data_IF_905031256218
#
_entry.id   IF_905031256218
#
_cell.length_a   1.000
_cell.length_b   1.000
_cell.length_c   1.000
_cell.angle_alpha   90.00
_cell.angle_beta   90.00
_cell.angle_gamma   90.00
#
_symmetry.space_group_name_H-M   'P 1'
#
loop_
_entity.id
_entity.type
_entity.pdbx_description
1 polymer ?
#
# COMPACT_ATOMS: atom_id res chain seq x y z
N UNK A 1 4.79 -13.21 -5.18
CA UNK A 1 4.63 -11.88 -6.40
C UNK A 1 2.98 -12.03 -5.73
N UNK A 2 2.26 -10.43 -5.54
CA UNK A 2 1.00 -9.88 -6.53
C UNK A 2 1.21 -8.68 -7.02
N UNK A 3 -0.17 -9.41 -7.87
CA UNK A 3 -0.37 -8.68 -9.22
C UNK A 3 -1.82 -7.54 -9.41
N UNK A 4 -2.22 -6.52 -9.27
CA UNK A 4 -3.59 -5.91 -9.53
C UNK A 4 -3.91 -5.01 -10.85
N UNK A 5 -4.16 -5.40 -11.79
CA UNK A 5 -3.96 -4.54 -12.81
C UNK A 5 -2.59 -4.41 -13.39
N UNK A 6 -2.08 -2.69 -13.55
CA UNK A 6 -0.67 -2.66 -13.62
C UNK A 6 0.45 -2.44 -12.34
N UNK A 7 -0.30 -2.84 -11.27
CA UNK A 7 0.36 -2.75 -9.60
C UNK A 7 0.68 -3.88 -9.56
N UNK A 8 2.43 -4.19 -9.93
CA UNK A 8 2.89 -5.16 -9.19
C UNK A 8 3.88 -5.53 -7.81
N UNK A 9 3.29 -6.18 -6.85
CA UNK A 9 3.65 -6.55 -5.57
C UNK A 9 4.97 -7.30 -5.93
N UNK A 10 6.30 -7.58 -5.37
CA UNK A 10 7.04 -8.55 -5.05
C UNK A 10 7.66 -8.65 -2.77
N UNK A 11 7.60 -9.85 -2.66
CA UNK A 11 7.77 -10.11 -1.37
C UNK A 11 8.50 -11.28 -1.45
N UNK A 12 9.86 -10.40 -0.73
CA UNK A 12 11.12 -11.42 -0.25
C UNK A 12 10.83 -11.76 1.27
N UNK A 13 10.92 -12.33 2.01
CA UNK A 13 11.27 -12.73 3.38
C UNK A 13 12.66 -13.53 3.84
N UNK A 14 13.47 -13.25 4.61
CA UNK A 14 14.51 -13.77 5.13
C UNK A 14 14.87 -13.70 6.51
N UNK A 15 15.10 -14.27 7.04
CA UNK A 15 15.44 -14.42 8.87
C UNK A 15 17.18 -13.40 8.60
N UNK A 16 17.70 -13.21 7.73
CA UNK A 16 18.58 -12.48 7.55
C UNK A 16 18.49 -11.50 6.52
N UNK A 17 18.47 -10.05 7.52
CA UNK A 17 18.18 -9.02 6.44
C UNK A 17 18.76 -8.81 5.26
N UNK A 18 20.10 -9.27 5.05
CA UNK A 18 21.29 -9.12 4.45
C UNK A 18 21.32 -9.62 3.22
N UNK A 19 20.44 -10.95 3.18
CA UNK A 19 20.30 -11.71 2.23
C UNK A 19 18.71 -11.52 1.48
N UNK A 20 18.36 -10.45 1.97
CA UNK A 20 16.43 -10.51 1.50
C UNK A 20 16.68 -9.65 -0.14
N UNK A 21 17.62 -8.87 0.18
CA UNK A 21 17.83 -7.96 -0.97
C UNK A 21 18.46 -8.49 -2.08
N UNK A 22 19.08 -9.62 -1.85
CA UNK A 22 19.35 -10.63 -2.69
C UNK A 22 18.43 -11.57 -3.81
N UNK A 23 18.10 -11.76 -3.14
CA UNK A 23 16.48 -12.64 -3.17
C UNK A 23 15.84 -11.69 -3.67
N UNK A 24 15.52 -10.37 -3.41
CA UNK A 24 14.69 -9.64 -3.94
C UNK A 24 15.42 -8.88 -5.57
N UNK A 25 16.29 -8.69 -6.14
CA UNK A 25 17.21 -8.78 -6.88
C UNK A 25 17.66 -9.97 -8.01
N UNK A 26 17.19 -10.66 -7.64
CA UNK A 26 17.04 -12.21 -8.34
C UNK A 26 15.51 -12.07 -8.86
N UNK A 27 14.39 -11.54 -8.34
CA UNK A 27 13.37 -11.57 -8.64
C UNK A 27 13.06 -10.18 -10.18
N UNK A 28 13.75 -9.74 -9.50
CA UNK A 28 14.21 -8.20 -10.55
C UNK A 28 14.34 -8.31 -11.75
N UNK A 29 15.74 -9.10 -11.49
CA UNK A 29 16.23 -9.74 -12.81
C UNK A 29 15.66 -10.80 -13.64
N UNK A 30 14.87 -11.74 -13.53
CA UNK A 30 13.34 -12.47 -14.22
C UNK A 30 12.37 -11.44 -14.55
N UNK A 31 12.27 -10.70 -13.67
CA UNK A 31 10.99 -9.81 -14.31
C UNK A 31 11.76 -8.27 -15.45
N UNK A 32 13.07 -8.06 -15.68
CA UNK A 32 13.67 -7.48 -16.27
C UNK A 32 13.59 -8.29 -17.81
N UNK A 33 14.42 -9.62 -17.60
CA UNK A 33 14.03 -10.65 -18.99
C UNK A 33 12.67 -11.06 -19.36
N UNK A 34 11.46 -11.13 -18.45
CA UNK A 34 10.28 -10.96 -18.80
C UNK A 34 9.68 -9.97 -19.76
N UNK A 35 9.97 -8.26 -19.25
CA UNK A 35 9.90 -7.41 -19.27
C UNK A 35 10.15 -6.95 -20.95
N UNK A 36 11.75 -7.81 -21.29
CA UNK A 36 12.07 -7.38 -22.16
C UNK A 36 12.14 -8.37 -23.50
N UNK A 37 11.76 -9.16 -23.31
CA UNK A 37 10.77 -10.29 -24.26
C UNK A 37 9.36 -10.09 -24.72
N UNK A 38 8.88 -9.70 -23.73
CA UNK A 38 7.34 -8.79 -24.03
C UNK A 38 7.16 -6.99 -24.02
N UNK A 39 9.02 -6.73 -24.90
CA UNK A 39 8.79 -5.36 -25.09
C UNK A 39 7.69 -4.51 -23.76
N UNK A 40 7.87 -4.74 -22.84
CA UNK A 40 7.36 -3.99 -21.33
C UNK A 40 7.90 -3.21 -20.88
N UNK A 41 7.81 -2.08 -20.85
CA UNK A 41 8.17 -0.51 -20.15
C UNK A 41 8.15 -0.14 -18.66
N UNK A 42 9.05 -0.92 -17.70
CA UNK A 42 8.78 -0.48 -16.33
C UNK A 42 9.29 0.76 -16.08
N UNK A 43 9.10 1.91 -15.35
CA UNK A 43 9.66 2.82 -14.96
C UNK A 43 9.69 2.51 -13.62
N UNK A 44 11.49 2.84 -13.49
CA UNK A 44 12.10 2.20 -11.79
C UNK A 44 11.70 3.38 -10.70
N UNK A 45 11.37 4.77 -11.49
CA UNK A 45 11.36 6.20 -10.69
C UNK A 45 9.87 5.73 -9.80
N UNK A 46 8.66 5.03 -10.43
CA UNK A 46 7.59 4.99 -9.88
C UNK A 46 7.55 3.29 -8.91
N UNK A 47 8.66 2.81 -9.00
CA UNK A 47 8.65 1.67 -8.09
C UNK A 47 9.51 2.49 -6.87
N UNK A 48 8.66 1.46 -5.64
CA UNK A 48 9.40 1.69 -4.60
C UNK A 48 10.00 0.93 -3.63
N UNK A 49 11.03 0.70 -3.30
CA UNK A 49 11.67 -0.34 -1.98
C UNK A 49 10.96 -0.32 -0.86
N UNK A 50 10.52 -0.96 -0.06
CA UNK A 50 10.12 -1.07 1.16
C UNK A 50 10.46 -2.31 2.20
N UNK A 51 11.69 -2.06 3.26
CA UNK A 51 12.09 -2.52 4.12
C UNK A 51 11.18 -3.13 5.06
N UNK A 52 10.63 -3.95 5.44
CA UNK A 52 9.93 -4.18 6.48
C UNK A 52 10.64 -5.00 7.43
N UNK A 53 11.23 -4.19 8.46
CA UNK A 53 12.17 -4.53 9.62
C UNK A 53 12.12 -3.80 11.14
N UNK A 54 12.86 -4.19 11.82
CA UNK A 54 12.65 -3.41 13.34
C UNK A 54 13.79 -3.69 13.78
N UNK A 55 14.52 -3.88 12.74
CA UNK A 55 15.91 -3.14 13.15
C UNK A 55 16.61 -2.02 12.70
N UNK A 56 17.54 -1.27 13.24
CA UNK A 56 17.55 0.02 13.42
C UNK A 56 18.83 -0.04 11.70
N UNK A 57 19.23 -1.22 11.16
CA UNK A 57 20.17 -1.15 10.31
C UNK A 57 19.76 -0.93 8.96
N UNK A 58 19.93 0.20 8.12
CA UNK A 58 19.39 0.24 6.36
C UNK A 58 19.59 -1.00 5.96
N UNK A 59 19.02 -1.43 4.88
CA UNK A 59 19.11 -2.75 4.55
C UNK A 59 19.86 -1.90 2.82
N UNK A 60 20.54 -3.20 2.35
CA UNK A 60 21.26 -2.48 0.80
C UNK A 60 20.38 -2.04 0.12
N UNK A 61 20.85 -1.42 -0.90
CA UNK A 61 19.83 -0.97 -2.02
C UNK A 61 20.19 -1.54 -3.12
N UNK A 62 18.35 -2.06 -3.52
CA UNK A 62 18.20 -2.79 -4.65
C UNK A 62 18.01 -1.79 -6.19
N UNK A 63 18.66 -2.49 -7.18
CA UNK A 63 18.86 -1.68 -8.64
C UNK A 63 17.55 -2.54 -9.44
N UNK A 64 17.26 -1.80 -10.61
CA UNK A 64 16.37 -2.24 -11.65
C UNK A 64 16.83 -1.74 -12.54
N UNK A 65 17.29 -2.20 -14.00
CA UNK A 65 17.63 -1.53 -14.87
C UNK A 65 18.96 -0.68 -14.67
N UNK A 66 20.02 -1.37 -13.87
CA UNK A 66 20.81 -0.33 -13.99
C UNK A 66 20.83 0.97 -12.60
N UNK A 67 19.46 1.22 -12.55
CA UNK A 67 19.01 2.58 -11.76
C UNK A 67 18.65 1.86 -10.40
N UNK A 68 18.97 3.02 -9.21
CA UNK A 68 18.72 2.29 -8.11
C UNK A 68 17.30 3.01 -8.02
N UNK A 69 16.18 1.99 -6.95
CA UNK A 69 14.83 2.10 -6.88
C UNK A 69 14.58 2.80 -4.90
N UNK A 70 14.12 3.95 -5.42
CA UNK A 70 14.18 4.73 -4.20
C UNK A 70 13.67 3.83 -2.98
N UNK A 71 13.94 4.09 -2.05
CA UNK A 71 13.57 3.41 0.12
C UNK A 71 12.93 4.32 -0.33
N UNK A 72 11.90 3.79 0.94
CA UNK A 72 10.62 4.36 1.74
C UNK A 72 10.09 3.84 2.81
N UNK A 73 10.27 4.53 3.85
CA UNK A 73 9.63 3.84 5.00
C UNK A 73 8.23 3.74 5.20
N UNK A 74 7.32 4.31 3.99
CA UNK A 74 5.78 3.69 3.82
C UNK A 74 5.42 3.76 2.15
N UNK A 75 4.37 3.17 2.04
CA UNK A 75 4.10 2.54 0.82
C UNK A 75 2.95 2.31 1.18
N UNK A 76 1.91 3.27 -0.08
CA UNK A 76 0.51 2.85 -0.72
C UNK A 76 0.40 1.54 -1.36
N UNK A 77 -0.36 0.46 -1.01
CA UNK A 77 -0.94 -0.56 -2.27
C UNK A 77 -2.27 -0.95 -1.83
N UNK A 78 -2.79 -0.69 -3.05
CA UNK A 78 -4.22 -0.89 -3.07
C UNK A 78 -5.17 -0.07 -2.41
N UNK A 79 -4.61 0.72 -2.42
CA UNK A 79 -5.40 1.79 -1.29
C UNK A 79 -5.17 1.52 0.38
N UNK A 80 -4.24 0.34 0.93
CA UNK A 80 -3.61 0.34 1.90
C UNK A 80 -1.97 0.85 2.25
N UNK A 81 -2.02 1.32 3.24
CA UNK A 81 -0.49 1.95 3.77
C UNK A 81 0.09 1.06 4.56
N UNK A 82 0.85 0.90 4.29
CA UNK A 82 1.74 0.20 5.16
C UNK A 82 3.34 0.94 5.61
N UNK A 83 3.50 0.51 6.82
CA UNK A 83 4.39 1.51 7.33
C UNK A 83 5.93 -0.06 7.89
N UNK A 84 7.04 0.83 7.74
CA UNK A 84 8.31 -0.37 7.60
C UNK A 84 7.78 -1.11 9.20
N UNK A 85 7.47 -0.59 10.22
CA UNK A 85 7.06 -1.47 11.36
C UNK A 85 5.96 -2.41 11.28
N UNK A 86 4.93 -2.14 10.03
CA UNK A 86 3.42 -2.90 9.78
C UNK A 86 2.61 -2.83 11.17
N UNK A 87 3.10 -1.66 11.85
CA UNK A 87 2.03 -1.49 12.73
C UNK A 87 0.75 -0.65 12.45
N UNK A 88 0.05 -0.67 11.65
CA UNK A 88 -1.32 -0.15 11.10
C UNK A 88 -1.21 1.41 11.22
N UNK A 89 -0.23 1.78 12.21
CA UNK A 89 -0.89 3.15 12.70
C UNK A 89 -1.48 4.47 11.92
N UNK A 90 -0.43 4.90 11.19
CA UNK A 90 -0.76 5.58 10.06
C UNK A 90 -1.70 5.72 9.03
N UNK A 91 -2.18 4.26 8.28
CA UNK A 91 -3.24 3.49 8.00
C UNK A 91 -4.40 4.25 8.90
N UNK A 92 -4.48 3.67 9.59
CA UNK A 92 -5.28 3.95 11.08
C UNK A 92 -6.06 5.32 11.22
N UNK A 93 -5.24 6.43 11.58
CA UNK A 93 -5.20 7.42 11.55
C UNK A 93 -5.17 8.08 10.15
N UNK A 94 -5.42 7.45 9.19
CA UNK A 94 -5.53 8.26 7.94
C UNK A 94 -6.97 8.21 7.43
N UNK A 95 -7.39 6.61 7.98
CA UNK A 95 -8.58 6.38 7.69
C UNK A 95 -9.85 6.92 8.92
N UNK A 96 -9.55 6.99 9.90
CA UNK A 96 -10.53 7.48 10.89
C UNK A 96 -10.51 9.27 10.92
N UNK A 97 -9.29 10.01 10.13
CA UNK A 97 -9.67 11.06 9.74
C UNK A 97 -10.26 11.29 8.25
N UNK A 98 -10.24 10.78 7.59
CA UNK A 98 -11.31 10.50 6.02
C UNK A 98 -13.02 10.17 6.58
N UNK A 99 -13.33 8.69 7.91
CA UNK A 99 -14.57 9.13 7.90
C UNK A 99 -15.00 9.92 8.66
N UNK A 100 -13.89 10.38 9.65
CA UNK A 100 -14.76 12.03 10.87
C UNK A 100 -14.86 13.18 9.48
N UNK A 101 -13.94 13.14 8.50
CA UNK A 101 -14.29 14.19 7.60
C UNK A 101 -15.41 13.94 6.54
N UNK A 102 -15.38 12.83 6.22
CA UNK A 102 -17.34 11.98 5.57
C UNK A 102 -18.35 12.49 6.54
N UNK A 103 -18.10 11.98 8.34
CA UNK A 103 -19.25 12.18 8.81
C UNK A 103 -19.59 13.27 9.54
N UNK A 104 -19.04 14.69 9.32
CA UNK A 104 -18.66 15.70 9.33
C UNK A 104 -19.76 16.31 7.96
N UNK A 105 -19.41 15.98 7.00
CA UNK A 105 -20.00 16.46 5.88
C UNK A 105 -21.63 16.13 5.97
N UNK A 106 -21.88 14.43 6.69
CA UNK A 106 -23.48 14.27 6.94
C UNK A 106 -23.81 14.09 7.84
N UNK A 107 -23.29 15.15 8.67
CA UNK A 107 -23.54 15.43 10.23
C UNK A 107 -25.24 16.28 9.87
N UNK A 108 -25.57 17.08 8.98
CA UNK A 108 -26.63 18.54 8.89
C UNK A 108 -27.93 16.80 8.09
N UNK A 109 -27.41 15.94 7.27
CA UNK A 109 -28.56 14.85 6.67
C UNK A 109 -28.75 14.10 8.08
N UNK A 110 -27.78 13.28 8.76
CA UNK A 110 -28.12 12.53 9.88
C UNK A 110 -28.71 13.27 10.80
N UNK A 111 -28.96 14.46 11.34
CA UNK A 111 -29.81 15.39 11.79
C UNK A 111 -30.60 15.43 11.40
N UNK A 112 -31.50 15.62 10.49
CA UNK A 112 -32.39 16.04 9.90
C UNK A 112 -33.63 14.98 10.19
N UNK A 113 -34.78 15.55 10.14
CA UNK A 113 -35.85 14.55 10.17
C UNK A 113 -36.68 13.53 9.29
N UNK A 114 -35.04 13.55 8.53
CA UNK A 114 -35.23 11.80 7.60
C UNK A 114 -36.15 10.47 8.29
N UNK A 115 -36.49 9.96 7.67
CA UNK A 115 -36.96 8.53 8.45
C UNK A 115 -35.14 7.69 8.77
N UNK A 116 -35.74 6.98 9.50
CA UNK A 116 -34.42 5.98 10.09
C UNK A 116 -33.89 5.37 9.21
N UNK A 117 -35.11 4.59 8.91
CA UNK A 117 -34.47 3.76 7.40
C UNK A 117 -33.33 3.93 6.08
N UNK A 118 -33.98 5.29 5.61
CA UNK A 118 -33.26 6.24 5.37
C UNK A 118 -31.75 7.05 5.28
N UNK A 119 -31.84 7.02 6.98
CA UNK A 119 -30.21 7.35 7.14
C UNK A 119 -29.58 5.89 7.34
N UNK A 120 -30.34 4.60 7.84
CA UNK A 120 -29.21 3.72 8.14
C UNK A 120 -28.95 3.10 6.57
N UNK A 121 -29.45 3.80 5.05
CA UNK A 121 -29.20 3.27 4.33
C UNK A 121 -27.96 4.04 3.65
N UNK A 122 -27.74 5.45 4.34
CA UNK A 122 -26.85 6.25 4.01
C UNK A 122 -25.54 5.85 4.69
N UNK A 123 -25.74 5.74 6.34
CA UNK A 123 -24.67 5.31 6.89
C UNK A 123 -23.95 3.91 5.92
N UNK A 124 -24.99 3.13 5.80
CA UNK A 124 -24.58 1.75 5.10
C UNK A 124 -23.86 1.80 4.06
N UNK A 125 -23.85 2.67 2.78
CA UNK A 125 -23.49 3.61 1.50
C UNK A 125 -22.28 3.93 1.64
N UNK A 126 -22.23 4.90 2.39
CA UNK A 126 -21.19 6.05 2.41
C UNK A 126 -20.29 6.21 3.40
N UNK A 127 -21.03 5.64 4.37
CA UNK A 127 -19.93 5.44 6.07
C UNK A 127 -19.19 4.16 6.00
N UNK A 128 -19.93 3.07 6.03
CA UNK A 128 -19.46 1.53 6.58
C UNK A 128 -18.34 1.26 5.88
N UNK A 129 -18.80 1.53 4.09
CA UNK A 129 -17.62 1.16 3.21
C UNK A 129 -16.03 1.64 3.89
N UNK A 130 -16.07 3.00 4.20
CA UNK A 130 -14.70 3.22 4.75
C UNK A 130 -13.81 2.56 5.39
N UNK A 131 -14.87 1.78 6.22
CA UNK A 131 -13.84 0.95 7.70
C UNK A 131 -13.79 0.09 7.39
N UNK A 132 -15.43 -0.94 6.13
CA UNK A 132 -15.18 -2.45 6.51
C UNK A 132 -13.66 -2.37 5.31
N UNK A 133 -13.59 -1.64 4.39
CA UNK A 133 -11.84 -2.00 3.68
C UNK A 133 -10.90 -1.67 3.90
N UNK A 134 -10.03 -2.86 4.15
CA UNK A 134 -8.94 -2.74 4.58
C UNK A 134 -8.87 -2.13 5.80
N UNK A 135 -9.84 -3.01 7.06
CA UNK A 135 -9.49 -3.19 8.55
C UNK A 135 -9.88 -4.48 8.58
#
# INVERSE_FOLDING_TARGET
MATYADDTAILCANINPDETPNCLQIHLDSIDNWATTWRIKINPNKSVYVPFTLKRTEPPPVHFQGTQIPSSSKVKYLGIMLDKRLTWGPHLKQKRKNLNYRLHLLRPILKSKLQIHTKHIIYKSLLRPIWSYAI
#
